data_IF_641605516668
#
_entry.id   IF_641605516668
#
_cell.length_a   1.000
_cell.length_b   1.000
_cell.length_c   1.000
_cell.angle_alpha   90.00
_cell.angle_beta   90.00
_cell.angle_gamma   90.00
#
_symmetry.space_group_name_H-M   'P 1'
#
loop_
_entity.id
_entity.type
_entity.pdbx_description
1 polymer ?
#
# COMPACT_ATOMS: atom_id res chain seq x y z
N UNK A 1 11.01 -13.10 -5.48
CA UNK A 1 11.86 -12.70 -5.54
C UNK A 1 12.16 -11.47 -4.76
N UNK A 2 11.09 -10.58 -4.67
CA UNK A 2 11.44 -8.79 -3.50
C UNK A 2 11.58 -9.40 -2.40
N UNK A 3 12.95 -9.24 -2.10
CA UNK A 3 13.26 -9.83 -0.44
C UNK A 3 12.69 -9.03 0.37
N UNK A 4 12.01 -8.00 -0.03
CA UNK A 4 11.71 -6.83 1.01
C UNK A 4 10.01 -7.70 1.50
N UNK A 5 9.55 -8.61 0.39
CA UNK A 5 8.57 -9.53 0.84
C UNK A 5 8.13 -10.05 1.78
N UNK A 6 7.07 -10.23 2.49
CA UNK A 6 6.34 -10.97 3.32
C UNK A 6 6.46 -12.61 2.72
N UNK A 7 5.72 -12.51 1.53
CA UNK A 7 6.15 -14.06 0.53
C UNK A 7 7.72 -14.49 1.05
N UNK A 8 8.45 -13.93 1.05
CA UNK A 8 10.01 -14.63 1.13
C UNK A 8 10.49 -14.66 2.31
N UNK A 9 10.07 -13.88 3.08
CA UNK A 9 10.19 -13.97 4.68
C UNK A 9 9.20 -15.22 5.37
N UNK A 10 7.71 -14.84 5.65
CA UNK A 10 7.43 -15.77 6.12
C UNK A 10 6.55 -16.83 5.59
N UNK A 11 5.77 -17.67 5.63
CA UNK A 11 5.46 -18.67 5.42
C UNK A 11 3.75 -18.76 5.77
N UNK A 12 3.17 -17.70 6.06
CA UNK A 12 2.05 -17.48 6.52
C UNK A 12 1.76 -15.81 5.56
N UNK A 13 2.69 -15.40 5.40
CA UNK A 13 2.53 -14.13 4.25
C UNK A 13 2.53 -14.36 2.78
N UNK A 14 3.26 -15.82 2.61
CA UNK A 14 3.25 -16.37 1.39
C UNK A 14 1.82 -16.96 1.11
N UNK A 15 1.27 -17.57 1.98
CA UNK A 15 0.02 -18.43 1.76
C UNK A 15 -1.01 -16.96 1.35
N UNK A 16 -0.90 -16.34 2.42
CA UNK A 16 -1.83 -14.98 2.00
C UNK A 16 -1.77 -14.10 0.74
N UNK A 17 -0.38 -14.03 0.30
CA UNK A 17 -0.12 -13.37 -0.85
C UNK A 17 -0.59 -13.84 -2.08
N UNK A 18 -0.11 -15.07 -1.60
CA UNK A 18 -0.79 -15.85 -3.01
C UNK A 18 -2.09 -16.33 -3.62
N UNK A 19 -2.84 -15.55 -2.45
CA UNK A 19 -4.38 -15.47 -2.76
C UNK A 19 -4.82 -15.14 -3.83
N UNK A 20 -5.96 -15.24 -3.98
CA UNK A 20 -6.80 -14.31 -4.96
C UNK A 20 -6.20 -12.88 -5.36
N UNK A 21 -6.33 -11.96 -6.27
CA UNK A 21 -6.28 -10.55 -6.42
C UNK A 21 -7.12 -9.94 -6.21
N UNK A 22 -7.62 -8.71 -5.47
CA UNK A 22 -8.65 -7.96 -4.66
C UNK A 22 -8.83 -8.58 -3.23
N UNK A 23 -7.81 -9.26 -2.53
CA UNK A 23 -7.88 -9.44 -1.22
C UNK A 23 -7.42 -8.52 -0.25
N UNK A 24 -7.79 -8.28 1.24
CA UNK A 24 -7.17 -7.83 2.12
C UNK A 24 -5.56 -8.40 2.46
N UNK A 25 -4.81 -8.39 2.57
CA UNK A 25 -3.86 -8.63 3.14
C UNK A 25 -3.35 -7.89 4.26
N UNK A 26 -3.61 -8.08 5.67
CA UNK A 26 -3.67 -6.91 6.58
C UNK A 26 -2.52 -7.57 7.74
N UNK A 27 -1.44 -6.66 8.28
CA UNK A 27 -0.26 -7.19 8.80
C UNK A 27 0.09 -6.01 9.89
N UNK A 28 0.77 -6.75 11.18
CA UNK A 28 1.19 -5.53 11.83
C UNK A 28 2.74 -5.35 11.60
N UNK A 29 2.96 -3.89 11.59
CA UNK A 29 4.23 -3.72 11.45
C UNK A 29 4.61 -3.36 12.91
N UNK A 30 6.12 -4.04 13.34
CA UNK A 30 6.56 -4.00 14.74
C UNK A 30 5.46 -4.95 16.05
N UNK A 31 4.11 -5.31 15.07
CA UNK A 31 3.26 -5.80 16.23
C UNK A 31 2.18 -4.77 16.63
N UNK A 32 2.82 -3.60 16.65
CA UNK A 32 1.89 -2.20 16.74
C UNK A 32 0.63 -1.71 15.39
N UNK A 33 0.87 -1.67 14.74
CA UNK A 33 0.15 -1.17 13.62
C UNK A 33 -0.41 -1.76 12.58
N UNK A 34 -1.75 -1.52 12.26
CA UNK A 34 -2.67 -2.88 11.06
C UNK A 34 -1.91 -1.95 10.26
N UNK A 35 -1.38 -2.58 8.55
CA UNK A 35 -1.10 -1.94 7.81
C UNK A 35 -2.13 -2.89 6.54
N UNK A 36 -2.51 -1.65 5.78
CA UNK A 36 -3.82 -2.49 4.76
C UNK A 36 -2.86 -2.48 3.76
N UNK A 37 -2.77 -3.82 3.37
CA UNK A 37 -2.24 -3.99 1.82
C UNK A 37 -3.47 -4.85 0.75
N UNK A 38 -3.46 -4.62 -0.43
CA UNK A 38 -3.86 -5.87 -1.18
C UNK A 38 -3.26 -6.75 -2.37
N UNK A 39 -3.91 -7.50 -2.11
CA UNK A 39 -3.14 -8.97 -3.26
C UNK A 39 -3.34 -8.44 -4.62
N UNK A 40 -2.25 -8.22 -5.25
CA UNK A 40 -1.99 -7.76 -6.65
C UNK A 40 -0.96 -8.58 -7.32
N UNK A 41 -1.67 -9.49 -8.29
CA UNK A 41 -0.35 -10.21 -9.02
C UNK A 41 -1.25 -10.86 -9.78
N UNK A 42 -0.47 -11.49 -10.93
CA UNK A 42 -0.69 -12.49 -12.33
C UNK A 42 -2.03 -14.11 -11.43
N UNK A 43 -2.14 -15.00 -11.80
CA UNK A 43 -2.57 -15.92 -11.22
C UNK A 43 -1.34 -17.19 -11.46
N UNK A 44 -1.15 -17.77 -10.30
CA UNK A 44 0.39 -18.40 -9.64
C UNK A 44 1.07 -17.69 -9.03
N UNK A 45 1.57 -16.38 -9.34
CA UNK A 45 2.43 -15.51 -8.55
C UNK A 45 2.06 -14.96 -7.14
N UNK A 46 2.96 -14.20 -6.76
CA UNK A 46 2.60 -13.81 -5.59
C UNK A 46 3.15 -11.85 -5.47
N UNK A 47 2.14 -11.20 -4.64
CA UNK A 47 2.26 -9.87 -4.87
C UNK A 47 1.24 -9.03 -4.38
N UNK A 48 1.61 -8.05 -3.29
CA UNK A 48 0.38 -7.11 -2.54
C UNK A 48 1.27 -5.88 -2.82
N UNK A 49 0.10 -4.81 -2.99
CA UNK A 49 0.38 -3.13 -2.74
C UNK A 49 -0.04 -2.65 -0.99
N UNK A 50 1.09 -2.05 -0.55
CA UNK A 50 0.71 -1.89 0.67
C UNK A 50 0.26 -0.03 0.15
N UNK A 51 -0.70 0.35 0.94
CA UNK A 51 -1.13 1.22 1.25
C UNK A 51 -0.81 2.27 2.06
N UNK A 52 -0.20 3.41 1.88
CA UNK A 52 0.60 4.09 2.46
C UNK A 52 0.33 5.89 3.24
N UNK A 53 -0.45 6.52 1.80
CA UNK A 53 -0.97 7.52 2.71
C UNK A 53 -2.22 7.90 1.50
N UNK A 54 -3.04 8.68 2.22
CA UNK A 54 -4.53 9.35 1.33
C UNK A 54 -4.95 10.69 1.79
N UNK A 55 -5.18 11.41 0.53
CA UNK A 55 -5.76 12.63 0.98
C UNK A 55 -6.92 12.39 1.99
N UNK A 56 -7.27 14.13 2.36
CA UNK A 56 -8.35 14.22 3.80
C UNK A 56 -9.47 13.20 2.98
N UNK A 57 -10.55 12.71 3.82
CA UNK A 57 -11.39 12.10 3.24
C UNK A 57 -12.49 13.01 2.95
N UNK A 58 -12.68 12.57 1.65
CA UNK A 58 -14.22 13.36 1.29
C UNK A 58 -15.44 13.01 1.61
N UNK A 59 -15.50 12.23 2.23
CA UNK A 59 -16.55 11.44 3.38
C UNK A 59 -16.04 10.90 4.66
N UNK A 60 -16.79 11.15 5.79
CA UNK A 60 -16.80 10.37 7.07
C UNK A 60 -15.08 11.02 7.53
N UNK A 61 -14.69 12.18 7.47
CA UNK A 61 -13.48 13.02 8.18
C UNK A 61 -13.92 12.95 9.44
N UNK A 62 -14.96 13.31 10.03
CA UNK A 62 -15.19 12.85 11.56
C UNK A 62 -14.75 11.76 12.34
N UNK A 63 -15.42 10.97 11.46
CA UNK A 63 -15.39 9.65 11.99
C UNK A 63 -13.54 9.08 11.98
N UNK A 64 -12.94 9.58 10.43
CA UNK A 64 -11.69 9.09 10.99
C UNK A 64 -11.13 10.22 11.68
N UNK A 65 -11.09 11.28 12.30
CA UNK A 65 -10.51 11.91 13.28
C UNK A 65 -10.93 11.09 14.68
N UNK A 66 -12.25 10.48 14.31
CA UNK A 66 -12.60 9.80 16.22
C UNK A 66 -11.97 8.63 16.27
N UNK A 67 -11.26 7.99 15.11
CA UNK A 67 -10.35 6.99 15.02
C UNK A 67 -8.57 7.03 15.41
N UNK A 68 -8.17 8.26 15.26
CA UNK A 68 -6.87 8.87 15.41
C UNK A 68 -6.44 8.86 16.26
N UNK A 69 -5.12 8.44 16.30
CA UNK A 69 -4.85 8.47 17.90
C UNK A 69 -4.27 10.10 18.35
N UNK A 70 -3.95 10.15 20.02
CA UNK A 70 -3.62 11.52 20.67
C UNK A 70 -2.27 11.65 19.89
N UNK A 71 -2.37 12.64 19.45
CA UNK A 71 -0.81 13.58 19.29
C UNK A 71 -0.55 13.27 17.73
N UNK A 72 -1.14 12.68 16.97
CA UNK A 72 -1.15 12.52 15.34
C UNK A 72 -1.91 13.95 14.46
N UNK A 73 -0.50 14.46 14.34
CA UNK A 73 -0.97 15.21 13.15
C UNK A 73 -1.72 15.29 12.06
N UNK A 74 -1.29 14.53 11.49
CA UNK A 74 -1.66 13.69 10.30
C UNK A 74 -2.89 12.98 10.00
N UNK A 75 -4.01 12.91 9.45
CA UNK A 75 -5.07 12.25 9.59
C UNK A 75 -4.77 10.58 9.07
N UNK A 76 -4.49 10.21 7.88
CA UNK A 76 -4.40 9.46 6.50
C UNK A 76 -3.00 9.59 6.17
N UNK A 77 -1.31 10.46 6.68
CA UNK A 77 -0.33 10.12 6.03
C UNK A 77 0.34 9.12 6.85
N UNK A 78 0.75 8.24 6.40
CA UNK A 78 1.36 6.87 6.90
C UNK A 78 0.84 5.87 6.98
N UNK A 79 1.61 4.23 6.76
CA UNK A 79 0.21 2.80 6.35
C UNK A 79 -0.60 2.65 7.78
N UNK A 80 -0.24 3.11 9.07
CA UNK A 80 -0.97 2.76 10.08
C UNK A 80 -1.60 3.84 10.09
N UNK A 81 -1.47 5.25 10.42
CA UNK A 81 -2.65 6.63 10.20
C UNK A 81 -3.76 6.48 9.46
N UNK A 82 -3.34 5.47 8.14
CA UNK A 82 -4.30 5.15 7.34
C UNK A 82 -5.52 4.02 7.12
N UNK A 83 -4.58 2.96 7.78
CA UNK A 83 -5.52 1.71 8.33
C UNK A 83 -6.37 1.67 9.55
N UNK A 84 -5.88 2.91 10.20
CA UNK A 84 -7.04 3.24 11.62
C UNK A 84 -8.27 4.10 10.97
N UNK A 85 -7.72 5.46 9.99
CA UNK A 85 -8.55 6.08 9.84
C UNK A 85 -9.93 5.62 8.51
N UNK A 86 -9.26 4.88 7.83
CA UNK A 86 -10.17 3.92 7.20
C UNK A 86 -10.75 2.85 8.01
N UNK A 87 -9.87 2.82 9.48
CA UNK A 87 -11.21 1.51 10.45
C UNK A 87 -10.56 0.26 9.40
N UNK A 88 -9.83 -0.11 9.11
CA UNK A 88 -9.83 -1.63 9.03
C UNK A 88 -8.91 -2.03 9.64
N UNK A 89 -9.65 -3.24 9.98
CA UNK A 89 -8.27 -4.55 10.97
C UNK A 89 -7.72 -5.62 10.70
N UNK A 90 -6.77 -5.84 11.86
CA UNK A 90 -6.18 -7.00 11.26
C UNK A 90 -7.26 -8.36 10.61
N UNK A 91 -8.46 -8.42 11.40
CA UNK A 91 -9.36 -9.28 10.91
C UNK A 91 -9.72 -9.30 9.83
N UNK A 92 -9.75 -8.66 8.26
CA UNK A 92 -10.13 -7.90 7.78
C UNK A 92 -9.03 -8.72 6.24
N UNK A 93 -7.86 -9.77 7.00
CA UNK A 93 -7.43 -10.25 6.33
C UNK A 93 -7.90 -11.53 5.45
N UNK A 94 -7.73 -12.17 4.17
CA UNK A 94 -8.40 -12.99 3.61
C UNK A 94 -9.65 -12.97 2.91
N UNK A 95 -10.07 -11.59 3.40
CA UNK A 95 -11.46 -11.28 2.61
C UNK A 95 -11.30 -10.33 1.49
N UNK A 96 -12.27 -10.62 0.66
CA UNK A 96 -12.26 -9.48 -0.83
C UNK A 96 -12.74 -8.29 -0.63
N UNK A 97 -12.05 -7.90 -1.52
CA UNK A 97 -13.04 -5.95 -1.61
C UNK A 97 -14.46 -6.47 -2.53
N UNK A 98 -14.79 -5.12 -1.52
CA UNK A 98 -16.68 -5.40 -1.23
C UNK A 98 -17.40 -4.95 -0.26
N UNK A 99 -18.30 -5.07 -0.28
CA UNK A 99 -19.47 -4.28 0.32
C UNK A 99 -19.34 -4.87 1.38
N UNK A 100 -18.88 -6.67 1.98
CA UNK A 100 -18.82 -7.26 3.07
C UNK A 100 -17.68 -7.00 4.03
N UNK A 101 -16.53 -6.18 3.27
CA UNK A 101 -14.95 -5.55 3.82
C UNK A 101 -15.81 -4.03 4.29
N UNK A 102 -16.63 -3.35 3.40
CA UNK A 102 -16.62 -2.22 3.27
C UNK A 102 -15.61 -1.32 3.06
N UNK A 103 -14.50 -2.23 1.97
CA UNK A 103 -13.63 -1.63 0.95
C UNK A 103 -13.78 -1.97 -0.21
N UNK A 104 -13.45 -1.13 -1.27
CA UNK A 104 -13.85 -1.29 -2.60
C UNK A 104 -12.74 0.03 -2.79
N UNK A 105 -12.51 -0.38 -4.23
CA UNK A 105 -11.50 0.63 -5.29
C UNK A 105 -12.61 0.87 -6.17
N UNK A 106 -12.15 2.27 -6.36
CA UNK A 106 -12.75 3.22 -8.05
C UNK A 106 -11.57 3.52 -8.85
N UNK A 107 -12.02 3.99 -9.59
CA UNK A 107 -11.21 4.57 -10.72
C UNK A 107 -10.78 5.97 -10.54
N UNK A 108 -9.63 6.34 -10.13
CA UNK A 108 -9.40 7.50 -9.98
C UNK A 108 -9.79 8.93 -10.89
N UNK A 109 -10.22 10.23 -9.79
CA UNK A 109 -10.96 10.74 -10.83
C UNK A 109 -9.92 12.05 -11.50
N UNK A 110 -8.74 12.20 -11.29
CA UNK A 110 -7.51 12.97 -11.59
C UNK A 110 -6.20 12.27 -12.33
N UNK A 111 -5.85 12.83 -13.22
CA UNK A 111 -4.79 12.53 -14.34
C UNK A 111 -3.43 13.09 -13.23
N UNK A 112 -3.07 12.43 -12.40
CA UNK A 112 -1.84 13.37 -11.39
C UNK A 112 -0.49 12.68 -11.56
N UNK A 113 0.40 13.39 -11.36
CA UNK A 113 2.07 12.97 -11.92
C UNK A 113 2.38 11.68 -10.91
N UNK A 114 2.65 10.50 -11.15
CA UNK A 114 2.77 9.65 -10.87
C UNK A 114 4.74 9.83 -10.52
N UNK A 115 5.16 9.53 -9.49
CA UNK A 115 6.19 10.45 -8.95
C UNK A 115 6.70 8.22 -8.65
N UNK A 116 8.02 7.69 -8.64
CA UNK A 116 9.02 6.77 -7.73
C UNK A 116 9.94 7.00 -7.10
N UNK A 117 9.91 6.22 -6.07
CA UNK A 117 11.11 6.50 -5.33
C UNK A 117 11.45 5.11 -4.19
N UNK A 118 12.79 4.53 -3.51
CA UNK A 118 12.99 3.59 -2.77
C UNK A 118 11.23 3.20 -1.49
N UNK A 119 11.47 2.37 -1.35
CA UNK A 119 10.49 2.07 -0.43
C UNK A 119 10.99 2.16 0.84
N UNK A 120 10.08 2.19 2.09
CA UNK A 120 10.37 2.94 2.98
C UNK A 120 10.53 1.99 4.67
N UNK A 121 10.86 2.15 4.80
CA UNK A 121 10.97 0.75 6.23
C UNK A 121 11.44 -1.15 6.19
N UNK A 122 12.37 -0.92 5.33
CA UNK A 122 13.15 -1.82 4.59
C UNK A 122 14.17 -1.83 4.52
N UNK A 123 14.80 -3.26 5.23
CA UNK A 123 16.35 -3.15 4.95
C UNK A 123 16.92 -4.30 4.09
N UNK A 124 16.07 -4.97 2.82
CA UNK A 124 16.50 -5.58 1.56
C UNK A 124 15.71 -4.87 0.59
N UNK A 125 16.21 -5.13 -0.80
CA UNK A 125 15.63 -4.73 -1.82
C UNK A 125 15.49 -3.33 -1.57
N UNK A 126 16.36 -2.83 -1.21
CA UNK A 126 16.32 -0.93 -0.68
C UNK A 126 16.39 -0.12 -1.93
N UNK A 127 17.07 -0.06 -3.15
CA UNK A 127 17.27 0.57 -4.32
C UNK A 127 16.04 0.66 -4.98
N UNK A 128 15.34 -0.72 -4.99
CA UNK A 128 14.18 -0.86 -6.00
C UNK A 128 13.15 0.21 -5.85
N UNK A 129 13.07 1.06 -7.08
CA UNK A 129 11.81 2.14 -7.35
C UNK A 129 10.19 1.95 -6.88
N UNK A 130 10.18 1.01 -6.19
CA UNK A 130 8.85 0.33 -6.21
C UNK A 130 7.37 1.04 -4.30
N UNK A 131 7.66 2.10 -4.45
CA UNK A 131 6.85 3.09 -3.88
C UNK A 131 6.55 4.25 -4.92
N UNK A 132 5.39 4.17 -5.68
CA UNK A 132 4.79 5.06 -6.22
C UNK A 132 3.88 6.18 -5.41
N UNK A 133 3.75 6.91 -5.39
CA UNK A 133 2.76 8.62 -5.27
C UNK A 133 2.61 9.65 -6.45
N UNK A 134 1.34 10.38 -5.95
CA UNK A 134 1.22 11.70 -6.46
C UNK A 134 2.60 12.55 -6.16
N UNK A 135 3.43 13.10 -6.84
CA UNK A 135 4.40 13.87 -6.94
C UNK A 135 3.95 15.27 -6.51
N UNK A 136 2.48 16.04 -6.60
CA UNK A 136 1.97 16.96 -6.21
C UNK A 136 1.16 16.87 -4.44
N UNK A 137 0.94 15.94 -4.04
CA UNK A 137 0.56 15.82 -3.05
C UNK A 137 0.87 15.84 -1.82
N UNK A 138 0.50 17.16 -1.40
CA UNK A 138 1.22 17.46 0.42
C UNK A 138 0.57 16.20 1.27
N UNK A 139 -0.06 14.87 1.08
CA UNK A 139 0.06 13.96 1.95
C UNK A 139 0.66 12.71 1.87
N UNK A 140 2.05 12.91 0.83
CA UNK A 140 2.54 12.20 1.20
C UNK A 140 3.59 11.63 2.08
N UNK A 141 3.84 10.82 2.63
CA UNK A 141 4.74 10.30 3.58
C UNK A 141 6.25 11.11 3.66
N UNK A 142 6.79 12.40 4.39
CA UNK A 142 7.74 13.14 4.41
C UNK A 142 9.29 12.21 4.45
N UNK A 143 8.88 11.06 4.73
CA UNK A 143 10.46 10.19 4.87
C UNK A 143 10.26 9.94 3.05
N UNK A 144 11.93 10.80 3.47
CA UNK A 144 12.46 10.54 1.40
C UNK A 144 13.57 9.93 1.54
N UNK A 145 13.89 8.64 1.23
CA UNK A 145 15.15 7.47 1.08
C UNK A 145 15.23 7.79 -0.74
N UNK A 146 16.40 7.74 -0.72
CA UNK A 146 17.38 7.71 -2.24
C UNK A 146 16.80 8.35 -3.19
N UNK A 147 16.95 8.37 -4.42
CA UNK A 147 16.75 9.08 -5.70
C UNK A 147 14.99 9.24 -5.33
N UNK A 148 14.69 10.02 -5.83
CA UNK A 148 13.09 10.05 -6.25
C UNK A 148 13.38 10.49 -7.92
N UNK A 149 12.14 10.37 -8.78
CA UNK A 149 11.87 9.98 -9.85
C UNK A 149 10.63 10.57 -10.16
N UNK A 150 10.18 11.82 -10.72
CA UNK A 150 8.98 12.21 -11.49
C UNK A 150 8.75 11.87 -12.86
N UNK A 151 7.78 11.20 -12.72
CA UNK A 151 7.13 10.80 -14.07
C UNK A 151 7.60 9.59 -14.75
N UNK A 152 8.01 8.54 -14.00
CA UNK A 152 8.90 7.71 -14.25
C UNK A 152 8.18 6.75 -15.23
N UNK A 153 9.24 5.79 -16.43
CA UNK A 153 8.61 5.34 -17.08
C UNK A 153 8.40 3.96 -16.55
N UNK A 154 7.21 4.05 -16.60
CA UNK A 154 5.82 3.19 -16.14
C UNK A 154 6.31 1.46 -16.58
N UNK A 155 6.49 1.65 -17.96
CA UNK A 155 6.17 0.54 -18.83
C UNK A 155 8.09 -0.30 -18.60
N UNK A 156 9.16 0.54 -18.35
CA UNK A 156 10.38 0.17 -17.63
C UNK A 156 9.87 -0.54 -16.15
N UNK A 157 9.13 0.10 -15.22
CA UNK A 157 9.57 0.45 -13.86
C UNK A 157 8.49 -1.41 -13.48
N UNK A 158 7.80 -1.19 -14.30
CA UNK A 158 6.94 -2.51 -14.81
C UNK A 158 7.67 -3.57 -14.95
N UNK A 159 8.58 -3.41 -15.81
CA UNK A 159 9.46 -4.38 -16.56
C UNK A 159 10.52 -4.78 -15.36
N UNK A 160 10.95 -4.35 -14.75
CA UNK A 160 11.70 -4.48 -13.71
C UNK A 160 11.05 -5.42 -12.48
N UNK A 161 9.67 -5.72 -12.43
CA UNK A 161 8.86 -6.50 -12.34
C UNK A 161 9.00 -7.43 -12.65
N UNK A 162 9.16 -9.03 -12.05
CA UNK A 162 9.24 -10.39 -12.95
C UNK A 162 7.94 -10.23 -14.10
N UNK A 163 8.62 -10.63 -14.83
CA UNK A 163 7.33 -10.43 -16.08
C UNK A 163 5.97 -10.15 -15.49
N UNK A 164 5.86 -9.11 -15.85
CA UNK A 164 4.09 -8.89 -15.30
C UNK A 164 3.66 -8.53 -17.25
N UNK A 165 2.91 -9.48 -17.89
CA UNK A 165 1.74 -9.78 -18.80
C UNK A 165 0.75 -9.14 -18.46
N UNK A 166 0.36 -7.59 -18.65
CA UNK A 166 -0.57 -7.32 -18.10
C UNK A 166 -1.70 -7.87 -19.70
N UNK A 167 -2.49 -8.66 -19.20
CA UNK A 167 -3.21 -9.36 -20.37
C UNK A 167 -4.80 -8.79 -20.03
#
# INVERSE_FOLDING_TARGET
EDLASHATMYRVGRETIGSAPGVLYMQRSYGLHTMTNIVAHEPGKYGAVLLRAAEDPVEGLELAKARRLPKQSALLVGPGSLSRGVGTLLTDTLQPLGAETGVMLAPGVADTPIWASPRIGITRATEALWRLFDGSSQFVSRHRRGEIIGEPDLDRLIAQLPELHFR
#
